data_IF_960028354308
#
_entry.id   IF_960028354308
#
_cell.length_a   1.000
_cell.length_b   1.000
_cell.length_c   1.000
_cell.angle_alpha   90.00
_cell.angle_beta   90.00
_cell.angle_gamma   90.00
#
_symmetry.space_group_name_H-M   'P 1'
#
loop_
_entity.id
_entity.type
_entity.pdbx_description
1 polymer ?
#
# COMPACT_ATOMS: atom_id res chain seq x y z
N UNK A 1 5.94 -4.78 -18.38
CA UNK A 1 4.61 -4.70 -17.97
C UNK A 1 4.99 -2.54 -17.61
N UNK A 2 3.51 -1.59 -17.28
CA UNK A 2 3.60 -0.53 -17.33
C UNK A 2 2.61 0.04 -15.99
N UNK A 3 2.92 1.15 -15.46
CA UNK A 3 2.13 1.28 -14.36
C UNK A 3 0.52 1.25 -14.77
N UNK A 4 0.24 1.26 -15.90
CA UNK A 4 -1.08 1.55 -16.15
C UNK A 4 -1.51 0.01 -16.20
N UNK A 5 -1.16 -0.72 -16.49
CA UNK A 5 -1.61 -2.23 -16.41
C UNK A 5 -1.55 -2.65 -15.07
N UNK A 6 -0.68 -2.18 -13.96
CA UNK A 6 -0.17 -2.56 -13.00
C UNK A 6 -1.92 -1.49 -12.01
N UNK A 7 -1.79 -0.29 -12.02
CA UNK A 7 -3.29 0.41 -12.00
C UNK A 7 -4.36 0.07 -12.18
N UNK A 8 -4.68 -0.41 -13.26
CA UNK A 8 -6.19 -0.89 -13.70
C UNK A 8 -5.95 -2.69 -12.88
N UNK A 9 -5.00 -2.96 -13.01
CA UNK A 9 -5.22 -4.66 -12.00
C UNK A 9 -5.38 -4.17 -10.64
N UNK A 10 -5.22 -3.29 -9.94
CA UNK A 10 -5.09 -2.97 -8.72
C UNK A 10 -6.55 -2.48 -7.92
N UNK A 11 -7.08 -1.28 -9.10
CA UNK A 11 -8.68 -1.29 -9.18
C UNK A 11 -9.20 -2.18 -9.29
N UNK A 12 -9.06 -3.12 -10.37
CA UNK A 12 -9.95 -4.00 -10.37
C UNK A 12 -10.19 -4.79 -9.40
N UNK A 13 -9.22 -5.19 -8.51
CA UNK A 13 -9.67 -6.38 -7.02
C UNK A 13 -9.97 -5.17 -6.53
N UNK A 14 -10.21 -3.71 -6.16
CA UNK A 14 -10.35 -2.84 -5.40
C UNK A 14 -12.34 -2.95 -5.36
N UNK A 15 -12.56 -2.25 -6.79
CA UNK A 15 -14.16 -2.67 -7.60
C UNK A 15 -14.30 -3.65 -7.84
N UNK A 16 -14.35 -4.56 -8.58
CA UNK A 16 -14.63 -5.97 -8.57
C UNK A 16 -14.40 -7.19 -8.11
N UNK A 17 -13.40 -6.97 -7.11
CA UNK A 17 -13.52 -8.14 -5.98
C UNK A 17 -13.50 -7.77 -4.41
N UNK A 18 -13.79 -6.45 -4.60
CA UNK A 18 -14.49 -5.62 -3.00
C UNK A 18 -12.68 -6.03 -2.23
N UNK A 19 -11.98 -6.10 -2.79
CA UNK A 19 -10.08 -6.05 -1.86
C UNK A 19 -10.08 -4.98 -1.51
N UNK A 20 -10.00 -4.82 0.49
CA UNK A 20 -9.30 -3.30 0.54
C UNK A 20 -8.00 -3.23 0.36
N UNK A 21 -7.68 -2.17 -0.49
CA UNK A 21 -5.63 -1.99 -0.73
C UNK A 21 -5.29 -1.18 0.91
N UNK A 22 -3.86 -1.55 0.94
CA UNK A 22 -3.02 -0.65 1.53
C UNK A 22 -1.48 -0.28 0.78
N UNK A 23 -1.58 0.77 1.04
CA UNK A 23 -0.70 1.39 -0.31
C UNK A 23 0.93 2.24 0.64
N UNK A 24 1.99 1.50 0.16
CA UNK A 24 3.54 2.03 0.30
C UNK A 24 4.46 2.32 -0.44
N UNK A 25 4.87 2.96 -0.36
CA UNK A 25 6.36 3.25 -0.92
C UNK A 25 7.56 2.76 -0.34
N UNK A 26 8.49 2.34 -1.13
CA UNK A 26 9.52 1.59 -0.61
C UNK A 26 11.03 1.73 -1.21
N UNK A 27 12.13 1.64 -0.61
CA UNK A 27 13.21 1.62 -1.03
C UNK A 27 13.71 3.21 -0.89
N UNK A 28 13.31 3.98 -0.37
CA UNK A 28 13.54 5.36 0.44
C UNK A 28 14.27 4.73 1.49
N UNK A 29 14.59 5.64 2.51
CA UNK A 29 15.88 5.53 4.18
C UNK A 29 14.22 4.79 5.10
N UNK A 30 12.90 5.82 5.03
CA UNK A 30 11.94 4.96 5.38
C UNK A 30 10.40 4.33 4.82
N UNK A 31 9.55 3.55 5.57
CA UNK A 31 8.55 3.53 4.35
C UNK A 31 7.30 4.42 4.56
N UNK A 32 7.17 4.91 3.46
CA UNK A 32 6.10 6.28 2.21
C UNK A 32 4.87 5.49 2.78
N UNK A 33 3.90 5.95 3.88
CA UNK A 33 1.97 5.39 3.45
C UNK A 33 1.67 6.27 1.90
N UNK A 34 1.40 5.62 1.05
CA UNK A 34 0.79 6.40 0.11
C UNK A 34 -0.85 5.90 -0.31
N UNK A 35 -1.45 6.62 -0.45
CA UNK A 35 -2.99 6.41 -0.65
C UNK A 35 -3.86 7.16 -1.43
N UNK A 36 -4.58 6.50 -1.60
CA UNK A 36 -5.76 7.50 -3.17
C UNK A 36 -6.68 8.58 -2.18
N UNK A 37 -6.77 9.12 -2.65
CA UNK A 37 -8.22 10.13 -2.20
C UNK A 37 -9.31 9.22 -1.92
N UNK A 38 -9.28 8.47 -3.12
CA UNK A 38 -10.90 7.84 -2.67
C UNK A 38 -10.48 6.41 -1.76
N UNK A 39 -9.32 6.48 -1.00
CA UNK A 39 -9.52 5.00 -0.06
C UNK A 39 -10.33 5.30 1.29
N UNK A 40 -11.05 4.41 1.73
CA UNK A 40 -12.04 4.44 2.80
C UNK A 40 -10.63 5.05 4.22
N UNK A 41 -11.16 4.86 5.26
CA UNK A 41 -10.76 4.84 6.84
C UNK A 41 -9.97 3.46 7.01
N UNK A 42 -10.31 2.74 6.07
CA UNK A 42 -10.10 1.33 6.42
C UNK A 42 -8.83 0.90 6.04
N UNK A 43 -8.82 1.17 4.56
CA UNK A 43 -7.09 1.15 3.31
C UNK A 43 -6.02 2.03 4.32
N UNK A 44 -6.72 3.26 4.50
CA UNK A 44 -5.50 4.08 5.56
C UNK A 44 -4.70 3.41 6.55
N UNK A 45 -5.58 3.20 7.48
CA UNK A 45 -5.57 2.43 8.60
C UNK A 45 -4.58 1.18 8.49
N UNK A 46 -5.13 0.65 7.12
CA UNK A 46 -4.51 -0.51 6.71
C UNK A 46 -2.68 -0.83 6.09
N UNK A 47 -2.93 1.04 4.93
CA UNK A 47 -1.60 1.53 4.85
C UNK A 47 -0.46 1.78 5.79
N UNK A 48 -0.85 2.57 7.02
CA UNK A 48 -0.24 2.98 8.18
C UNK A 48 0.29 1.83 9.17
N UNK A 49 -0.49 0.73 9.40
CA UNK A 49 -0.32 -0.92 9.97
C UNK A 49 0.86 -1.36 9.20
N UNK A 50 0.83 -1.34 8.25
CA UNK A 50 1.48 -2.01 6.98
C UNK A 50 3.08 -1.42 6.67
N UNK A 51 2.79 0.31 6.97
CA UNK A 51 4.23 1.13 7.42
C UNK A 51 5.63 0.57 8.43
N UNK A 52 4.19 0.35 9.61
CA UNK A 52 4.95 -0.29 10.77
C UNK A 52 5.49 -1.18 10.73
N UNK A 53 4.60 -2.26 10.20
CA UNK A 53 5.31 -3.67 9.86
C UNK A 53 6.48 -3.53 8.87
N UNK A 54 6.17 -3.02 7.87
CA UNK A 54 7.54 -2.64 7.11
C UNK A 54 9.08 -2.18 7.63
N UNK A 55 8.63 -1.09 8.62
CA UNK A 55 9.57 -0.10 9.88
C UNK A 55 10.00 -1.75 10.41
N UNK A 56 9.79 -1.70 11.28
CA UNK A 56 9.96 -3.36 11.83
C UNK A 56 11.46 -4.20 11.56
N UNK A 57 10.07 -4.64 10.06
CA UNK A 57 11.33 -5.69 9.72
C UNK A 57 12.61 -4.93 8.95
N UNK A 58 12.66 -3.93 8.61
CA UNK A 58 14.37 -3.40 8.13
C UNK A 58 14.61 -2.62 9.43
N UNK A 59 14.22 -2.94 10.92
CA UNK A 59 15.14 -3.15 12.24
C UNK A 59 15.99 -3.97 12.21
N UNK A 60 15.83 -5.06 11.80
CA UNK A 60 15.76 -6.65 11.83
C UNK A 60 16.68 -7.32 11.01
N UNK A 61 16.86 -6.75 9.88
CA UNK A 61 17.65 -6.81 9.09
C UNK A 61 19.12 -6.30 9.15
N UNK A 62 19.47 -5.83 10.32
CA UNK A 62 20.59 -5.19 10.42
C UNK A 62 21.61 -5.83 11.61
#
# INVERSE_FOLDING_TARGET
PNIEAGNIFAKGLVYLAEAVPAGLLLGAKAPVVLVSRSDTAQSKLYSIALGVLMSEMKKTKV
#
